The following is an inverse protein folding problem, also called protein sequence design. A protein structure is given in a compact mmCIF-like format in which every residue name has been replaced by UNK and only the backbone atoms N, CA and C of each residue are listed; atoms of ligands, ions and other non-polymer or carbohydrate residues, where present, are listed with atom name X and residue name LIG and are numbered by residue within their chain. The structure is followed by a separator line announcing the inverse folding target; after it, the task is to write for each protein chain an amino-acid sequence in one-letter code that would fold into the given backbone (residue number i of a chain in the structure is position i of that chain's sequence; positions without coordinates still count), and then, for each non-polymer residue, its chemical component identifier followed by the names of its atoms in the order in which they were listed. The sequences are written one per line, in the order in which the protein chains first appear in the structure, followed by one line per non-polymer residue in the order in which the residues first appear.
data_IF_891608318105
#
_entry.id   IF_891608318105
#
_cell.length_a   1.000
_cell.length_b   1.000
_cell.length_c   1.000
_cell.angle_alpha   90.00
_cell.angle_beta   90.00
_cell.angle_gamma   90.00
#
_symmetry.space_group_name_H-M   'P 1'
#
loop_
_entity.id
_entity.type
_entity.pdbx_description
1 polymer ?
#
# COMPACT_ATOMS: atom_id res chain seq x y z
N UNK A 1 17.05 -3.67 9.53
CA UNK A 1 16.10 -4.90 8.09
C UNK A 1 17.46 -4.82 7.33
N UNK A 2 17.36 -5.95 6.12
CA UNK A 2 17.68 -5.28 4.60
C UNK A 2 16.60 -5.01 3.37
N UNK A 3 17.26 -3.64 2.81
CA UNK A 3 16.32 -3.51 2.00
C UNK A 3 16.18 -4.17 0.79
N UNK A 4 14.62 -4.27 0.36
CA UNK A 4 14.80 -5.42 -0.95
C UNK A 4 15.33 -5.36 -1.60
N UNK A 5 15.19 -6.05 -2.67
CA UNK A 5 16.27 -5.86 -4.40
C UNK A 5 15.29 -6.26 -5.43
N UNK A 6 13.90 -6.18 -5.50
CA UNK A 6 13.12 -6.32 -5.91
C UNK A 6 12.08 -5.48 -6.38
N UNK A 7 10.83 -6.17 -6.17
CA UNK A 7 9.44 -4.80 -6.48
C UNK A 7 8.88 -5.01 -5.42
N UNK A 8 8.21 -3.97 -4.30
CA UNK A 8 7.01 -3.88 -3.00
C UNK A 8 6.04 -3.86 -3.45
N UNK A 9 4.83 -4.02 -2.98
CA UNK A 9 3.44 -3.94 -3.06
C UNK A 9 3.27 -3.92 -1.48
N UNK A 10 2.32 -2.86 -1.25
CA UNK A 10 1.21 -2.69 0.18
C UNK A 10 0.02 -2.89 -0.70
N UNK A 11 -0.94 -3.87 0.01
CA UNK A 11 -2.22 -4.43 -0.59
C UNK A 11 -3.15 -3.84 0.75
N UNK A 12 -3.61 -2.11 -0.13
CA UNK A 12 -4.60 -1.50 0.59
C UNK A 12 -5.80 -1.77 0.01
N UNK A 13 -6.67 -1.16 0.56
CA UNK A 13 -8.68 -1.13 -0.04
C UNK A 13 -9.23 0.34 -0.34
N UNK A 14 -10.15 0.45 -1.08
CA UNK A 14 -11.03 1.49 -1.06
C UNK A 14 -11.40 2.36 0.45
N UNK A 15 -11.02 1.05 1.39
CA UNK A 15 -11.93 1.86 2.81
C UNK A 15 -10.30 2.67 3.49
N UNK A 16 -9.20 2.92 2.47
CA UNK A 16 -8.30 4.30 2.90
C UNK A 16 -8.79 5.48 2.01
N UNK A 17 -9.39 5.74 1.71
CA UNK A 17 -10.50 7.21 1.51
C UNK A 17 -11.46 7.33 2.02
N UNK A 18 -11.69 6.57 3.72
CA UNK A 18 -12.35 6.74 4.93
C UNK A 18 -11.18 7.12 6.17
N UNK A 19 -9.67 7.00 6.14
CA UNK A 19 -8.87 6.68 6.88
C UNK A 19 -8.62 8.25 7.62
N UNK A 20 -8.04 8.32 8.63
CA UNK A 20 -7.55 9.72 8.98
C UNK A 20 -5.75 9.61 9.25
N UNK A 21 -5.39 11.11 8.20
CA UNK A 21 -4.10 10.89 7.69
C UNK A 21 -3.33 11.56 8.96
N UNK A 22 -4.26 12.13 10.45
CA UNK A 22 -3.71 12.43 11.36
C UNK A 22 -2.81 12.10 11.88
N UNK A 23 -2.38 10.60 12.27
CA UNK A 23 -1.97 9.62 12.77
C UNK A 23 -2.00 9.12 14.14
N UNK A 24 -3.46 10.29 14.74
CA UNK A 24 -3.97 10.17 15.88
C UNK A 24 -4.22 8.18 16.43
N UNK A 25 -3.92 8.23 17.93
CA UNK A 25 -4.24 7.15 18.13
C UNK A 25 -3.91 5.74 17.40
N UNK A 26 -2.63 5.90 16.57
CA UNK A 26 -2.56 4.43 15.69
C UNK A 26 -1.49 3.53 16.38
N UNK A 27 -0.68 3.63 17.87
CA UNK A 27 -0.15 2.72 18.47
C UNK A 27 -1.74 2.39 19.46
N UNK A 28 -2.65 2.58 19.36
CA UNK A 28 -4.24 1.92 20.01
C UNK A 28 -4.96 1.43 18.95
N UNK A 29 -6.09 0.49 19.24
CA UNK A 29 -7.21 0.12 18.19
C UNK A 29 -7.95 1.45 17.23
N UNK A 30 -6.97 1.04 15.94
CA UNK A 30 -7.81 2.13 15.25
C UNK A 30 -8.58 1.48 14.10
N UNK A 31 -8.94 2.01 13.05
CA UNK A 31 -10.08 1.95 12.20
C UNK A 31 -9.26 1.00 11.00
N UNK A 32 -10.19 0.08 10.34
CA UNK A 32 -9.81 -0.98 9.47
C UNK A 32 -9.02 0.50 7.90
N UNK A 33 -9.75 1.38 8.31
CA UNK A 33 -9.81 1.96 7.01
C UNK A 33 -8.14 3.44 7.03
N UNK A 34 -8.14 3.30 8.57
CA UNK A 34 -6.33 4.42 9.07
C UNK A 34 -5.36 3.02 8.64
N UNK A 35 -5.54 1.37 8.91
CA UNK A 35 -4.69 0.66 8.65
C UNK A 35 -4.06 0.54 7.07
N UNK A 36 -5.44 0.71 6.47
CA UNK A 36 -5.47 0.89 5.12
C UNK A 36 -4.75 2.36 4.33
N UNK A 37 -4.79 3.24 4.89
CA UNK A 37 -4.24 4.46 4.65
C UNK A 37 -2.85 4.71 4.89
N UNK A 38 -2.53 3.67 5.63
CA UNK A 38 -0.83 3.57 6.34
C UNK A 38 -0.41 2.87 5.09
N UNK A 39 -1.03 1.59 4.88
CA UNK A 39 -0.50 0.70 3.68
C UNK A 39 -0.24 1.35 2.46
N UNK A 40 -0.61 2.87 2.08
CA UNK A 40 -0.58 3.94 1.14
C UNK A 40 0.65 4.59 1.38
N UNK A 41 0.89 5.30 2.69
CA UNK A 41 1.44 5.94 3.19
C UNK A 41 2.66 5.07 3.33
N UNK A 42 2.93 4.34 3.48
CA UNK A 42 4.02 3.63 3.69
C UNK A 42 5.10 3.42 2.03
N UNK A 43 3.73 3.10 1.19
CA UNK A 43 4.31 3.03 0.10
C UNK A 43 4.57 4.09 -0.56
N UNK A 44 3.97 5.02 -0.16
CA UNK A 44 4.50 6.67 -1.05
C UNK A 44 6.34 6.57 -0.16
N UNK A 45 5.92 6.51 1.07
CA UNK A 45 7.56 6.98 1.70
C UNK A 45 8.63 6.07 1.27
N UNK A 46 8.54 4.79 0.88
CA UNK A 46 9.43 3.76 0.26
C UNK A 46 9.94 4.09 -0.93
N UNK A 47 8.51 4.40 -1.52
CA UNK A 47 8.89 5.03 -3.10
C UNK A 47 9.56 6.23 -3.51
N UNK A 48 9.78 7.21 -2.36
CA UNK A 48 9.85 8.58 -2.42
C UNK A 48 12.05 8.43 -2.35
N UNK A 49 11.82 7.10 -1.12
CA UNK A 49 13.93 7.08 -0.74
C UNK A 49 14.30 6.16 -1.56
N UNK A 50 13.90 5.02 -2.02
CA UNK A 50 14.12 4.14 -3.01
C UNK A 50 14.25 4.95 -4.56
N UNK A 51 13.14 5.61 -5.07
CA UNK A 51 13.24 6.04 -6.27
C UNK A 51 12.95 4.98 -7.33
N UNK A 52 13.54 5.08 -8.39
CA UNK A 52 13.69 3.87 -9.26
C UNK A 52 14.47 2.72 -9.04
N UNK A 53 14.90 2.56 -8.08
CA UNK A 53 15.91 1.49 -7.71
C UNK A 53 15.01 0.27 -7.59
N UNK A 54 14.39 0.67 -6.59
CA UNK A 54 12.86 -0.38 -6.32
C UNK A 54 11.95 -0.01 -6.77
N UNK A 55 10.77 -0.64 -7.58
CA UNK A 55 9.31 -0.46 -8.01
C UNK A 55 8.75 -0.31 -6.34
N UNK A 56 8.11 0.41 -5.74
CA UNK A 56 7.36 0.23 -4.56
C UNK A 56 5.57 1.18 -5.42
N UNK A 57 4.34 -0.38 -4.68
CA UNK A 57 3.64 0.60 -5.28
C UNK A 57 2.58 0.25 -4.04
N UNK A 58 1.55 0.86 -4.16
CA UNK A 58 0.01 0.40 -3.53
C UNK A 58 -0.78 0.07 -4.41
N UNK A 59 -1.89 -1.49 -3.92
CA UNK A 59 -2.90 -1.47 -4.81
C UNK A 59 -4.38 -2.15 -3.79
N UNK A 60 -5.09 -1.39 -4.21
CA UNK A 60 -6.85 -2.37 -4.04
C UNK A 60 -7.10 -3.24 -4.92
N UNK A 61 -7.22 -4.44 -4.34
CA UNK A 61 -7.85 -5.75 -4.78
C UNK A 61 -9.11 -5.82 -6.23
N UNK A 62 -9.94 -4.53 -5.18
CA UNK A 62 -11.68 -4.80 -5.41
C UNK A 62 -12.20 -5.63 -4.31
N UNK A 63 -13.46 -5.35 -3.70
CA UNK A 63 -14.01 -6.28 -3.09
C UNK A 63 -14.24 -7.53 -4.02
N UNK A 64 -13.62 -8.90 -3.03
CA UNK A 64 -13.44 -10.34 -3.96
C UNK A 64 -14.06 -10.78 -2.82
N UNK A 65 -14.89 -11.95 -3.34
CA UNK A 65 -15.06 -13.06 -2.44
C UNK A 65 -14.03 -14.22 -1.67
N UNK A 66 -13.95 -14.09 -0.65
CA UNK A 66 -12.71 -14.14 0.05
C UNK A 66 -13.29 -14.51 1.51
N UNK A 67 -12.54 -15.35 2.28
CA UNK A 67 -13.01 -15.12 4.13
C UNK A 67 -13.05 -14.06 4.40
N UNK A 68 -12.44 -12.91 4.26
CA UNK A 68 -12.17 -11.84 4.72
C UNK A 68 -13.60 -10.56 4.04
N UNK A 69 -13.92 -10.96 2.73
CA UNK A 69 -14.81 -10.15 1.97
C UNK A 69 -15.59 -10.42 1.88
N UNK A 70 -16.05 -11.35 2.27
CA UNK A 70 -17.76 -12.35 2.74
C UNK A 70 -18.05 -12.91 1.24
N UNK A 71 -19.50 -14.05 1.48
CA UNK A 71 -19.86 -14.42 0.40
C UNK A 71 -20.35 -13.79 -0.76
N UNK A 72 -20.74 -11.91 0.06
CA UNK A 72 -21.63 -10.90 -0.51
C UNK A 72 -20.78 -10.15 -1.48
N UNK A 73 -19.32 -10.56 -1.54
CA UNK A 73 -18.63 -9.58 -2.41
C UNK A 73 -18.58 -9.97 -3.62
N UNK A 74 -19.28 -9.35 -4.87
CA UNK A 74 -19.75 -8.62 -5.74
C UNK A 74 -18.04 -9.69 -7.01
N UNK A 75 -17.06 -9.16 -6.75
CA UNK A 75 -16.16 -9.89 -7.24
C UNK A 75 -15.62 -11.32 -6.58
N UNK A 76 -15.15 -11.94 -8.49
CA UNK A 76 -14.18 -13.21 -8.01
C UNK A 76 -12.34 -12.75 -7.96
N UNK A 77 -11.99 -13.42 -7.53
CA UNK A 77 -10.22 -13.74 -6.81
C UNK A 77 -9.78 -13.51 -8.11
N UNK A 78 -9.96 -13.77 -9.52
CA UNK A 78 -9.11 -14.62 -10.57
C UNK A 78 -8.69 -13.55 -10.77
N UNK A 79 -9.54 -12.21 -11.45
CA UNK A 79 -8.93 -11.25 -11.79
C UNK A 79 -8.21 -10.80 -11.17
N UNK A 80 -8.06 -9.85 -9.82
CA UNK A 80 -6.82 -9.57 -9.27
C UNK A 80 -6.12 -10.66 -8.70
N UNK A 81 -5.91 -11.56 -8.53
CA UNK A 81 -5.04 -13.00 -8.41
C UNK A 81 -4.05 -13.04 -9.53
N UNK A 82 -4.63 -12.88 -10.87
CA UNK A 82 -4.15 -12.86 -12.25
C UNK A 82 -2.91 -11.42 -12.56
N UNK A 83 -3.69 -10.54 -11.90
CA UNK A 83 -3.30 -9.08 -11.84
C UNK A 83 -1.76 -9.13 -11.71
N UNK A 84 -2.59 -9.30 -9.74
CA UNK A 84 -0.72 -9.74 -8.84
C UNK A 84 -0.09 -10.39 -9.04
N UNK A 85 -0.21 -11.61 -9.74
CA UNK A 85 0.89 -12.71 -10.07
C UNK A 85 1.90 -12.30 -11.58
N UNK A 86 1.29 -11.72 -12.14
CA UNK A 86 1.33 -10.90 -13.69
C UNK A 86 2.27 -9.59 -12.69
N UNK A 87 1.81 -8.73 -12.08
CA UNK A 87 2.76 -7.74 -11.28
C UNK A 87 3.97 -8.50 -10.77
N UNK A 88 3.33 -9.37 -10.02
CA UNK A 88 4.88 -9.50 -8.77
C UNK A 88 6.18 -10.11 -9.93
N UNK A 89 6.08 -10.76 -11.25
CA UNK A 89 7.52 -11.40 -12.12
C UNK A 89 7.15 -10.41 -13.02
N UNK A 90 6.98 -9.14 -12.99
CA UNK A 90 7.52 -7.63 -13.28
C UNK A 90 6.80 -7.54 -14.94
N UNK A 91 5.37 -8.42 -15.29
CA UNK A 91 4.27 -8.61 -16.29
C UNK A 91 2.72 -7.78 -16.09
N UNK A 92 2.49 -7.87 -17.54
CA UNK A 92 1.27 -6.96 -17.72
C UNK A 92 1.37 -5.33 -17.63
N UNK A 93 0.39 -4.83 -17.98
CA UNK A 93 0.18 -3.25 -17.72
C UNK A 93 0.41 -2.73 -16.93
N UNK A 94 0.27 -3.65 -15.64
CA UNK A 94 -0.16 -2.88 -13.81
C UNK A 94 1.60 -2.80 -13.28
N UNK A 95 2.75 -3.66 -14.02
CA UNK A 95 3.93 -3.46 -13.67
C UNK A 95 4.98 -2.43 -14.20
N UNK A 96 4.06 -1.87 -15.37
CA UNK A 96 4.92 -0.76 -16.26
C UNK A 96 4.29 0.73 -15.18
N UNK A 97 3.64 0.88 -14.57
CA UNK A 97 3.32 2.01 -13.17
C UNK A 97 4.00 2.51 -12.44
N UNK A 98 4.72 3.71 -12.30
CA UNK A 98 5.61 4.32 -11.97
C UNK A 98 5.71 4.04 -10.30
N UNK A 99 6.85 3.80 -9.57
CA UNK A 99 7.03 4.03 -8.30
C UNK A 99 5.78 4.97 -7.54
N UNK A 100 5.54 4.27 -6.46
CA UNK A 100 4.64 5.66 -5.49
C UNK A 100 3.41 5.63 -5.86
N UNK A 101 2.88 5.25 -7.23
CA UNK A 101 1.46 4.85 -7.39
C UNK A 101 0.39 4.05 -7.06
N UNK A 102 -0.77 4.65 -6.68
CA UNK A 102 -1.95 4.01 -6.59
C UNK A 102 -2.42 3.10 -7.39
N UNK A 103 -3.12 1.58 -7.15
CA UNK A 103 -4.10 1.53 -8.66
C UNK A 103 -5.22 -0.20 -8.24
N UNK A 104 -5.77 0.31 -9.02
CA UNK A 104 -6.64 -0.82 -8.84
C UNK A 104 -6.32 -1.66 -10.35
N UNK A 105 -7.06 -3.19 -10.15
CA UNK A 105 -7.00 -4.30 -11.23
C UNK A 105 -7.50 -3.28 -12.74
N UNK A 106 -8.24 -1.99 -13.01
CA UNK A 106 -8.52 -1.60 -13.75
C UNK A 106 -7.56 -0.33 -14.21
N UNK A 107 -6.06 -0.24 -13.65
CA UNK A 107 -5.34 1.00 -13.23
C UNK A 107 -4.89 1.56 -12.32
N UNK A 108 -4.07 2.72 -13.08
CA UNK A 108 -3.43 3.75 -11.77
C UNK A 108 -4.77 4.43 -11.32
N UNK A 109 -5.14 5.20 -9.87
CA UNK A 109 -6.13 5.70 -9.18
C UNK A 109 -5.49 6.26 -8.44
N UNK A 110 -6.43 7.58 -7.99
CA UNK A 110 -5.92 8.87 -6.82
C UNK A 110 -6.09 8.22 -5.47
N UNK A 111 -5.42 7.43 -5.18
CA UNK A 111 -5.48 7.72 -3.17
C UNK A 111 -5.93 9.29 -2.71
N UNK A 112 -6.28 8.44 -1.25
CA UNK A 112 -6.70 9.48 0.02
C UNK A 112 -5.53 10.62 -0.48
N UNK A 113 -5.78 11.80 -0.21
CA UNK A 113 -4.97 12.85 -0.42
C UNK A 113 -3.93 13.09 0.64
N UNK A 114 -4.20 12.95 1.65
CA UNK A 114 -3.32 12.57 2.53
C UNK A 114 -2.16 11.54 2.86
N UNK A 115 -2.28 10.46 1.58
CA UNK A 115 -0.83 9.52 1.45
C UNK A 115 0.06 10.45 0.56
N UNK A 116 0.08 11.37 0.22
CA UNK A 116 0.82 12.07 -0.16
C UNK A 116 1.38 13.42 1.05
N UNK A 117 1.17 13.58 2.45
CA UNK A 117 1.73 13.97 2.76
C UNK A 117 2.83 13.59 3.35
N UNK A 118 4.28 14.16 3.06
CA UNK A 118 5.17 13.99 3.25
C UNK A 118 5.49 13.91 4.70
N UNK A 119 5.37 14.92 5.59
CA UNK A 119 5.55 15.35 7.00
C UNK A 119 5.15 14.00 7.76
N UNK A 120 3.47 13.67 7.34
CA UNK A 120 2.74 12.64 8.09
C UNK A 120 3.58 11.23 7.45
N UNK A 121 4.17 10.88 6.48
CA UNK A 121 4.65 9.67 6.16
C UNK A 121 6.18 9.50 6.54
N UNK A 122 6.94 10.71 6.96
CA UNK A 122 7.96 10.55 7.91
C UNK A 122 7.64 9.92 9.94
N UNK A 123 6.15 10.59 10.08
CA UNK A 123 5.57 10.55 11.37
C UNK A 123 5.43 9.24 11.47
N UNK A 124 4.92 8.46 10.13
CA UNK A 124 4.32 7.16 10.05
C UNK A 124 5.55 6.06 10.66
N UNK A 125 6.54 6.03 10.14
CA UNK A 125 7.68 5.22 9.64
C UNK A 125 8.62 5.72 10.97
N UNK A 126 8.57 7.06 11.81
CA UNK A 126 8.58 7.23 13.65
C UNK A 126 8.09 5.87 14.38
N UNK A 127 6.43 6.16 13.84
CA UNK A 127 5.75 5.35 15.06
C UNK A 127 6.17 3.64 14.96
N UNK A 128 6.37 3.78 13.66
CA UNK A 128 6.17 1.64 12.87
C UNK A 128 8.02 1.70 13.39
N UNK A 129 8.65 2.74 13.36
CA UNK A 129 9.99 1.78 14.01
C UNK A 129 10.00 1.80 15.86
N UNK A 130 9.68 2.99 16.05
CA UNK A 130 9.81 3.11 17.78
C UNK A 130 8.95 1.87 18.65
N UNK A 131 8.27 1.51 17.63
CA UNK A 131 6.69 0.28 17.88
C UNK A 131 7.56 -1.24 17.75
N UNK A 132 7.98 -1.28 16.68
CA UNK A 132 8.78 -2.05 15.93
C UNK A 132 9.85 -2.67 16.34
N UNK A 133 11.05 -1.93 16.56
CA UNK A 133 12.56 -1.69 16.94
C UNK A 133 13.30 -1.86 15.72
N UNK A 134 12.13 -1.74 14.74
CA UNK A 134 12.97 -1.99 13.01
C UNK A 134 13.40 -0.54 12.45
N UNK A 135 14.22 -0.10 12.07
CA UNK A 135 14.66 0.89 11.74
C UNK A 135 14.50 0.57 9.95
N UNK A 136 14.34 1.91 9.49
CA UNK A 136 14.24 2.08 7.65
C UNK A 136 15.43 1.76 6.91
N UNK A 137 15.91 0.51 6.42
CA UNK A 137 17.16 -0.04 6.18
C UNK A 137 17.32 1.48 4.90
N UNK A 138 18.77 1.73 4.98
CA UNK A 138 19.34 2.93 4.35
C UNK A 138 19.69 2.50 2.75
N UNK A 139 20.29 0.76 2.86
CA UNK A 139 21.17 0.47 1.63
C UNK A 139 20.54 -0.83 1.50
#
# INVERSE_FOLDING_TARGET
MKRPTSRLLFMSSDSHYGGDETLRNTIRPHSYEDSKLHDVMLANAFARRWGDDIQVVSMHPGWVRTKMGGSMAPGSMDKPAKALAEWAVGQGKLAKLESGTFFTISGEASPHPGAGNVSKQEELLKICEKVSGVSVPEE
#
